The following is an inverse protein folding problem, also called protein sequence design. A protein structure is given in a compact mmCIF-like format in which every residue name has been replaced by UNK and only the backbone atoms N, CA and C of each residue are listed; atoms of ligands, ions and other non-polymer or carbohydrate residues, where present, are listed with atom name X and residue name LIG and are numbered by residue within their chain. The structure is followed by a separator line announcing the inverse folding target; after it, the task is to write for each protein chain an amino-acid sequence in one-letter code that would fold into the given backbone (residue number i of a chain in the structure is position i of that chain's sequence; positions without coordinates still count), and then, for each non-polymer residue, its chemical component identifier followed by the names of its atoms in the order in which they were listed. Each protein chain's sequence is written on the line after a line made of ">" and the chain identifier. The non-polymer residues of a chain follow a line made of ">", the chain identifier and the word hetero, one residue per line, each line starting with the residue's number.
data_IF_505462260290
#
_entry.id   IF_505462260290
#
_cell.length_a   1.000
_cell.length_b   1.000
_cell.length_c   1.000
_cell.angle_alpha   90.00
_cell.angle_beta   90.00
_cell.angle_gamma   90.00
#
_symmetry.space_group_name_H-M   'P 1'
#
loop_
_entity.id
_entity.type
_entity.pdbx_description
1 polymer ?
#
# COMPACT_ATOMS: atom_id res chain seq x y z
N UNK A 1 44.34 30.72 -12.39
CA UNK A 1 44.79 29.40 -12.81
C UNK A 1 44.18 28.89 -11.29
N UNK A 2 44.14 27.58 -10.70
CA UNK A 2 44.04 26.89 -10.12
C UNK A 2 43.76 27.10 -8.72
N UNK A 3 42.88 26.23 -8.32
CA UNK A 3 42.51 25.43 -7.39
C UNK A 3 41.00 25.05 -7.31
N UNK A 4 39.79 24.96 -7.66
CA UNK A 4 38.88 23.98 -7.57
C UNK A 4 38.63 22.38 -7.12
N UNK A 5 40.13 23.01 -5.55
CA UNK A 5 39.26 21.23 -4.92
C UNK A 5 37.87 20.89 -5.06
N UNK A 6 37.62 19.89 -5.69
CA UNK A 6 36.15 19.54 -5.72
C UNK A 6 36.23 18.66 -4.14
N UNK A 7 35.43 19.13 -2.95
CA UNK A 7 35.00 18.07 -2.38
C UNK A 7 33.47 18.02 -2.31
N UNK A 8 33.67 17.13 -3.89
CA UNK A 8 31.97 16.18 -4.06
C UNK A 8 31.81 15.58 -2.42
N UNK A 9 31.20 15.92 -1.56
CA UNK A 9 30.54 15.25 -0.29
C UNK A 9 30.25 14.29 -1.06
N UNK A 10 31.19 12.82 -0.88
CA UNK A 10 30.14 11.64 -1.53
C UNK A 10 28.75 11.45 -0.34
N UNK A 11 27.61 12.15 -0.74
CA UNK A 11 26.12 11.41 0.04
C UNK A 11 26.42 9.56 0.19
N UNK A 12 26.96 9.99 1.50
CA UNK A 12 26.63 8.70 1.94
C UNK A 12 25.68 7.77 1.01
N UNK A 13 25.82 6.06 0.48
CA UNK A 13 25.05 5.39 -0.15
C UNK A 13 23.63 5.33 0.89
N UNK A 14 22.68 5.25 0.35
CA UNK A 14 21.47 5.08 0.95
C UNK A 14 21.57 3.61 1.62
N UNK A 15 21.00 3.08 2.82
CA UNK A 15 20.74 1.70 3.83
C UNK A 15 19.97 1.27 2.75
N UNK A 16 19.95 -0.20 2.77
CA UNK A 16 19.42 -0.97 1.83
C UNK A 16 17.99 -1.58 3.24
N UNK A 17 16.30 -1.36 2.65
CA UNK A 17 15.85 -1.82 3.14
C UNK A 17 15.24 -2.88 2.92
N UNK A 18 15.27 -3.75 4.31
CA UNK A 18 15.31 -5.33 3.76
C UNK A 18 13.80 -5.58 4.66
N UNK A 19 13.40 -5.00 5.50
CA UNK A 19 12.24 -5.32 6.41
C UNK A 19 11.31 -4.18 7.12
N UNK A 20 10.17 -4.06 7.29
CA UNK A 20 9.57 -3.00 7.92
C UNK A 20 8.06 -3.60 9.03
N UNK A 21 9.17 -3.15 10.63
CA UNK A 21 8.03 -3.67 11.85
C UNK A 21 6.96 -2.52 12.12
N UNK A 22 5.78 -2.77 12.51
CA UNK A 22 4.87 -1.97 12.71
C UNK A 22 4.49 -2.07 14.21
N UNK A 23 3.96 -1.21 15.09
CA UNK A 23 3.21 -0.97 16.05
C UNK A 23 1.76 -1.77 15.25
N UNK A 24 0.49 -2.08 16.04
CA UNK A 24 -1.00 -1.86 16.19
C UNK A 24 -1.87 -0.54 15.71
N UNK A 25 -1.97 -0.15 16.85
CA UNK A 25 -2.91 0.73 17.51
C UNK A 25 -2.04 1.90 17.50
N UNK A 26 -2.88 3.33 16.63
CA UNK A 26 -2.30 4.07 16.78
C UNK A 26 -1.30 4.32 15.44
N UNK A 27 -1.05 3.36 15.03
CA UNK A 27 -0.17 3.18 13.69
C UNK A 27 -1.07 2.83 12.71
N UNK A 28 -1.18 1.64 12.65
CA UNK A 28 -1.59 0.70 11.56
C UNK A 28 -3.35 0.97 11.77
N UNK A 29 -3.70 0.96 12.44
CA UNK A 29 -5.13 1.13 13.41
C UNK A 29 -5.59 2.32 13.51
N UNK A 30 -6.61 2.81 13.77
CA UNK A 30 -7.28 4.13 14.76
C UNK A 30 -7.49 3.49 16.12
N UNK A 31 -6.95 3.70 16.65
CA UNK A 31 -6.99 3.24 18.33
C UNK A 31 -8.45 3.66 18.55
N UNK A 32 -9.03 2.23 19.19
CA UNK A 32 -10.59 2.32 19.40
C UNK A 32 -10.77 1.74 20.96
N UNK A 33 -10.01 1.21 21.75
CA UNK A 33 -10.17 0.52 22.75
C UNK A 33 -10.10 1.92 23.69
N UNK A 34 -10.84 1.77 24.48
CA UNK A 34 -10.03 3.13 26.10
C UNK A 34 -9.54 2.41 27.29
N UNK A 35 -8.60 1.88 27.34
CA UNK A 35 -7.91 1.23 28.14
C UNK A 35 -8.01 2.06 29.85
N UNK A 36 -8.45 3.40 29.57
CA UNK A 36 -9.03 3.73 30.78
C UNK A 36 -10.10 3.32 31.46
N UNK A 37 -10.87 3.53 31.06
CA UNK A 37 -12.48 2.21 31.36
C UNK A 37 -12.09 1.33 30.98
N UNK A 38 -11.50 0.77 30.78
CA UNK A 38 -10.98 -0.95 31.12
C UNK A 38 -10.55 -0.86 32.19
N UNK A 39 -9.43 -0.03 32.68
CA UNK A 39 -9.10 -0.02 34.23
C UNK A 39 -10.09 0.20 35.38
N UNK A 40 -10.61 1.29 35.18
CA UNK A 40 -11.79 1.55 35.74
C UNK A 40 -12.79 0.54 35.84
N UNK A 41 -12.86 0.02 35.06
CA UNK A 41 -14.17 -1.00 34.81
C UNK A 41 -13.81 -2.00 35.73
N UNK A 42 -12.46 -3.10 35.52
CA UNK A 42 -11.39 -3.79 36.34
C UNK A 42 -11.26 -3.39 37.41
N UNK A 43 -11.49 -2.39 38.17
CA UNK A 43 -10.95 -2.18 39.47
C UNK A 43 -9.71 -1.69 39.57
N UNK A 44 -8.83 -1.90 38.51
CA UNK A 44 -7.31 -1.62 38.38
C UNK A 44 -6.66 -0.27 38.16
N UNK A 45 -5.88 0.46 39.43
CA UNK A 45 -5.50 1.76 38.66
C UNK A 45 -4.84 1.95 37.44
N UNK A 46 -5.33 3.03 36.88
CA UNK A 46 -3.94 3.36 35.76
C UNK A 46 -2.71 3.16 35.23
N UNK A 47 -2.27 3.21 36.61
CA UNK A 47 -0.70 3.37 36.06
C UNK A 47 0.08 1.35 36.46
N UNK A 48 -0.79 0.88 37.05
CA UNK A 48 -0.65 -0.87 37.27
C UNK A 48 -0.50 -1.42 35.77
N UNK A 49 -0.17 -2.30 35.84
CA UNK A 49 -0.25 -3.19 34.46
C UNK A 49 -1.57 -3.80 34.66
N UNK A 50 -2.60 -3.58 33.69
CA UNK A 50 -3.96 -4.21 34.11
C UNK A 50 -3.82 -5.52 33.87
N UNK A 51 -3.46 -6.42 33.08
CA UNK A 51 -3.44 -7.73 33.26
C UNK A 51 -2.22 -8.19 34.23
N UNK A 52 -1.49 -8.07 34.52
CA UNK A 52 -0.48 -8.62 36.23
C UNK A 52 -1.35 -8.10 37.14
N UNK A 53 -2.08 -7.06 37.80
CA UNK A 53 -3.20 -7.14 38.26
C UNK A 53 -4.25 -7.99 38.61
N UNK A 54 -4.86 -7.85 37.90
CA UNK A 54 -5.90 -8.82 37.53
C UNK A 54 -5.46 -10.46 37.48
N UNK A 55 -4.60 -10.26 37.27
CA UNK A 55 -4.06 -12.08 37.19
C UNK A 55 -3.58 -12.15 39.03
N UNK A 56 -3.45 -11.31 39.48
CA UNK A 56 -3.29 -11.18 41.30
C UNK A 56 -4.57 -11.44 41.97
N UNK A 57 -5.58 -11.01 41.64
CA UNK A 57 -6.95 -10.57 42.23
C UNK A 57 -7.81 -12.52 42.60
N UNK A 58 -8.65 -12.36 43.43
CA UNK A 58 -9.04 -13.54 44.10
C UNK A 58 -10.17 -13.61 43.03
N UNK A 59 -10.20 -15.35 42.82
CA UNK A 59 -10.84 -16.02 41.81
C UNK A 59 -12.36 -15.25 41.52
N UNK A 60 -13.07 -15.17 42.05
CA UNK A 60 -14.28 -13.90 41.82
C UNK A 60 -14.56 -12.68 40.83
N UNK A 61 -13.19 -12.04 41.61
CA UNK A 61 -12.89 -10.31 40.59
C UNK A 61 -11.56 -11.16 39.82
N UNK A 62 -11.40 -11.78 39.64
CA UNK A 62 -10.30 -12.01 38.63
C UNK A 62 -11.81 -12.63 37.26
N UNK A 63 -12.19 -12.95 37.44
CA UNK A 63 -13.09 -13.69 36.57
C UNK A 63 -14.36 -12.60 36.07
N UNK A 64 -14.68 -11.54 36.91
CA UNK A 64 -15.32 -10.36 35.92
C UNK A 64 -14.64 -10.01 35.61
N UNK A 65 -13.07 -9.19 35.88
CA UNK A 65 -12.49 -8.82 35.17
C UNK A 65 -11.27 -9.39 33.95
N UNK A 66 -11.74 -10.20 33.51
CA UNK A 66 -11.63 -11.26 32.74
C UNK A 66 -12.92 -11.18 31.77
N UNK A 67 -13.80 -11.60 31.92
CA UNK A 67 -15.32 -11.26 31.31
C UNK A 67 -15.28 -9.41 30.77
N UNK A 68 -15.13 -8.82 31.19
CA UNK A 68 -14.43 -7.34 31.12
C UNK A 68 -13.93 -7.08 30.04
N UNK A 69 -12.57 -7.63 30.04
CA UNK A 69 -11.34 -7.39 29.17
C UNK A 69 -11.67 -8.06 28.28
N UNK A 70 -12.61 -9.28 28.12
CA UNK A 70 -13.04 -10.24 27.03
C UNK A 70 -14.02 -9.53 26.48
N UNK A 71 -15.05 -8.97 26.72
CA UNK A 71 -16.16 -7.39 26.11
C UNK A 71 -15.64 -6.41 25.58
N UNK A 72 -14.90 -5.81 26.26
CA UNK A 72 -14.17 -4.87 25.37
C UNK A 72 -13.33 -4.65 24.31
N UNK A 73 -12.50 -6.36 24.53
CA UNK A 73 -11.60 -6.31 23.16
C UNK A 73 -12.42 -6.79 22.57
N UNK A 74 -13.61 -7.83 22.09
CA UNK A 74 -14.72 -8.60 21.57
C UNK A 74 -14.92 -7.03 20.30
N UNK A 75 -15.60 -6.20 21.39
CA UNK A 75 -16.00 -4.82 20.72
C UNK A 75 -14.92 -3.76 20.15
N UNK A 76 -13.76 -3.95 20.28
CA UNK A 76 -12.63 -3.41 19.80
C UNK A 76 -12.38 -3.98 18.28
N UNK A 77 -12.64 -5.16 18.23
CA UNK A 77 -12.27 -5.59 17.56
C UNK A 77 -13.06 -5.54 16.49
N UNK A 78 -14.30 -5.72 16.72
CA UNK A 78 -15.94 -5.11 15.73
C UNK A 78 -15.58 -3.83 15.17
N UNK A 79 -14.88 -2.66 16.10
CA UNK A 79 -15.05 -1.54 15.79
C UNK A 79 -13.47 -0.98 14.88
N UNK A 80 -12.67 -2.02 14.93
CA UNK A 80 -11.35 -1.49 14.46
C UNK A 80 -11.85 -1.01 12.97
N UNK A 81 -10.75 -0.04 13.25
CA UNK A 81 -10.33 0.88 11.50
C UNK A 81 -9.34 0.85 11.44
N UNK A 82 -8.87 0.70 10.17
CA UNK A 82 -7.11 1.04 9.68
C UNK A 82 -6.78 2.26 9.70
N UNK A 83 -5.98 2.88 10.06
CA UNK A 83 -5.29 4.48 9.96
C UNK A 83 -5.45 4.86 8.34
N UNK A 84 -5.68 5.49 8.07
CA UNK A 84 -5.37 6.60 6.54
C UNK A 84 -4.06 6.29 5.84
N UNK A 85 -4.25 5.83 5.18
CA UNK A 85 -2.91 5.48 3.89
C UNK A 85 -2.73 3.99 4.32
N UNK A 86 -3.04 3.01 5.81
CA UNK A 86 -2.21 1.62 6.07
C UNK A 86 -2.59 0.87 4.38
N UNK A 87 -3.70 0.74 4.05
CA UNK A 87 -3.70 -0.34 2.98
C UNK A 87 -3.02 0.57 1.86
N UNK A 88 -3.04 1.01 1.15
CA UNK A 88 -1.61 1.71 0.24
C UNK A 88 -0.66 1.55 0.67
N UNK A 89 -0.37 1.68 2.08
CA UNK A 89 1.34 1.37 2.53
C UNK A 89 1.93 -0.31 2.15
N UNK A 90 0.52 -1.16 2.46
CA UNK A 90 0.04 -2.46 2.63
C UNK A 90 0.59 -2.76 0.84
N UNK A 91 -0.26 -2.33 -0.11
CA UNK A 91 -0.38 -2.44 -1.21
C UNK A 91 1.40 -2.32 -1.89
N UNK A 92 2.04 -0.91 -1.02
CA UNK A 92 3.19 -0.69 -2.11
C UNK A 92 4.03 -1.61 -1.69
N UNK A 93 4.42 -1.79 -0.18
CA UNK A 93 5.26 -3.17 0.43
C UNK A 93 5.01 -4.50 0.11
N UNK A 94 3.85 -4.72 -0.36
CA UNK A 94 3.18 -5.66 -1.13
C UNK A 94 4.24 -5.69 -2.64
N UNK A 95 4.03 -4.81 -3.42
CA UNK A 95 4.98 -4.17 -4.45
C UNK A 95 6.37 -4.16 -5.17
N UNK A 96 7.31 -3.67 -3.66
CA UNK A 96 8.40 -3.60 -3.33
C UNK A 96 8.81 -5.62 -2.99
N UNK A 97 7.52 -6.03 -2.43
CA UNK A 97 7.86 -7.82 -2.39
C UNK A 97 8.75 -7.28 -0.17
N UNK A 98 8.59 -6.64 0.18
CA UNK A 98 9.27 -5.95 1.60
C UNK A 98 8.74 -6.79 2.59
N UNK A 99 9.07 -7.75 3.42
CA UNK A 99 8.28 -8.20 4.59
C UNK A 99 8.60 -7.40 5.00
N UNK A 100 6.79 -7.50 6.34
CA UNK A 100 6.62 -6.72 7.30
C UNK A 100 6.43 -7.64 8.61
N UNK A 101 6.07 -6.99 9.64
CA UNK A 101 5.88 -7.73 10.88
C UNK A 101 5.02 -6.64 11.78
N UNK A 102 4.00 -7.01 12.71
CA UNK A 102 3.45 -6.78 13.55
C UNK A 102 4.38 -6.67 15.24
N UNK A 103 4.45 -5.97 15.85
CA UNK A 103 4.70 -5.82 17.72
C UNK A 103 3.77 -4.72 18.00
N UNK A 104 3.17 -5.69 18.88
CA UNK A 104 1.73 -4.81 19.36
C UNK A 104 1.40 -5.50 21.05
N UNK A 105 0.95 -4.84 21.53
CA UNK A 105 0.32 -5.22 22.88
C UNK A 105 -1.21 -5.75 23.19
N UNK A 106 -1.77 -5.73 21.73
CA UNK A 106 -2.93 -6.83 21.46
C UNK A 106 -2.60 -7.98 21.53
N UNK A 107 -4.30 -9.46 21.82
CA UNK A 107 -4.09 -10.36 21.49
C UNK A 107 -3.19 -10.65 20.11
N UNK A 108 -2.82 -11.61 19.90
CA UNK A 108 -2.80 -12.71 18.33
C UNK A 108 -4.10 -12.73 17.69
N UNK A 109 -5.20 -12.65 18.48
CA UNK A 109 -6.83 -12.88 17.85
C UNK A 109 -6.96 -11.44 17.10
N UNK A 110 -7.06 -10.31 18.03
CA UNK A 110 -7.07 -9.22 17.42
C UNK A 110 -6.40 -8.89 15.96
N UNK A 111 -4.91 -9.43 15.67
CA UNK A 111 -4.36 -9.60 14.52
C UNK A 111 -4.67 -10.15 13.61
N UNK A 112 -5.40 -11.44 13.49
CA UNK A 112 -5.69 -12.65 13.11
C UNK A 112 -7.03 -11.41 12.53
N UNK A 113 -7.86 -10.76 13.08
CA UNK A 113 -9.33 -10.22 13.34
C UNK A 113 -8.88 -8.89 11.92
N UNK A 114 -7.72 -8.38 12.17
CA UNK A 114 -6.81 -7.15 11.25
C UNK A 114 -6.88 -8.41 9.53
N UNK A 115 -6.02 -9.28 9.66
CA UNK A 115 -5.76 -9.78 8.84
C UNK A 115 -6.74 -10.43 8.41
N UNK A 116 -7.90 -11.49 8.60
CA UNK A 116 -9.21 -11.57 7.85
C UNK A 116 -9.66 -10.65 7.56
N UNK A 117 -10.34 -9.26 8.39
CA UNK A 117 -11.03 -8.45 8.09
C UNK A 117 -10.65 -7.29 7.14
N UNK A 118 -10.15 -6.78 7.69
CA UNK A 118 -9.55 -5.36 7.36
C UNK A 118 -8.28 -5.60 6.16
N UNK A 119 -7.17 -6.37 5.93
CA UNK A 119 -6.13 -6.22 5.57
C UNK A 119 -6.29 -7.56 4.46
N UNK A 120 -7.08 -7.53 3.52
CA UNK A 120 -7.81 -8.60 3.13
C UNK A 120 -6.83 -8.22 1.26
N UNK A 121 -6.14 -9.22 0.85
CA UNK A 121 -5.56 -9.19 -0.69
C UNK A 121 -4.56 -8.57 -0.13
N UNK A 122 -3.60 -8.76 1.00
CA UNK A 122 -2.65 -8.29 1.48
C UNK A 122 -1.90 -9.35 2.15
N UNK A 123 -0.42 -9.34 1.45
CA UNK A 123 0.72 -10.09 2.76
C UNK A 123 0.16 -9.58 3.76
N UNK A 124 -0.20 -10.95 4.52
CA UNK A 124 -0.28 -10.73 6.46
C UNK A 124 1.16 -10.61 6.83
N UNK A 125 1.26 -9.97 8.47
CA UNK A 125 2.66 -9.50 9.02
C UNK A 125 3.20 -10.78 9.58
N UNK A 126 4.39 -11.35 9.30
CA UNK A 126 5.02 -12.28 9.55
C UNK A 126 6.60 -12.10 10.31
N UNK A 127 6.53 -12.23 11.39
CA UNK A 127 5.82 -12.70 12.13
C UNK A 127 4.97 -11.76 12.88
N UNK A 128 3.67 -12.08 13.56
CA UNK A 128 2.80 -11.17 14.29
C UNK A 128 3.26 -11.81 15.57
N UNK A 129 3.81 -10.27 16.49
CA UNK A 129 3.92 -10.60 17.95
C UNK A 129 2.91 -9.99 18.64
N UNK A 130 2.26 -10.67 19.26
CA UNK A 130 1.21 -9.64 20.10
C UNK A 130 1.55 -10.01 21.65
N UNK A 131 0.56 -9.75 22.80
CA UNK A 131 1.02 -9.18 24.16
C UNK A 131 1.46 -10.65 24.71
N UNK A 132 0.88 -12.50 24.27
CA UNK A 132 1.37 -13.01 24.86
C UNK A 132 3.33 -13.24 24.80
N UNK A 133 4.05 -12.77 24.19
CA UNK A 133 5.68 -12.61 24.27
C UNK A 133 5.99 -11.42 24.87
N UNK A 134 6.77 -11.61 25.87
CA UNK A 134 7.70 -11.70 26.49
C UNK A 134 8.92 -11.24 26.64
N UNK A 135 9.73 -10.46 26.53
CA UNK A 135 9.61 -9.16 27.49
C UNK A 135 8.60 -8.17 26.66
N UNK A 136 8.02 -7.18 27.26
CA UNK A 136 7.26 -6.02 26.12
C UNK A 136 7.93 -5.05 25.46
N UNK A 137 7.85 -4.10 24.45
CA UNK A 137 8.06 -3.01 24.22
C UNK A 137 8.35 -2.03 25.87
N UNK A 138 9.32 -1.52 25.75
CA UNK A 138 10.61 -1.32 24.49
C UNK A 138 11.98 -1.83 24.83
N UNK A 139 11.56 -3.53 24.96
CA UNK A 139 12.48 -4.09 25.26
C UNK A 139 12.67 -5.08 24.11
N UNK A 140 13.93 -5.10 23.38
CA UNK A 140 14.27 -5.33 21.99
C UNK A 140 14.13 -7.05 21.47
N UNK A 141 13.39 -7.66 22.71
CA UNK A 141 13.64 -8.89 22.14
C UNK A 141 12.60 -9.68 21.27
N UNK A 142 11.28 -9.26 20.64
CA UNK A 142 10.77 -9.37 19.99
C UNK A 142 11.04 -8.83 18.54
N UNK A 143 12.17 -7.60 18.85
CA UNK A 143 13.30 -7.67 17.38
C UNK A 143 13.84 -8.76 17.17
N UNK A 144 14.57 -9.27 18.00
CA UNK A 144 15.63 -10.52 17.87
C UNK A 144 14.62 -11.54 17.52
N UNK A 145 13.76 -11.84 17.44
CA UNK A 145 13.17 -12.99 17.18
C UNK A 145 12.38 -12.45 15.21
N UNK A 146 12.27 -11.26 14.66
CA UNK A 146 11.81 -10.96 14.28
C UNK A 146 13.10 -10.87 12.96
N UNK A 147 14.56 -10.25 13.46
CA UNK A 147 15.40 -10.67 12.84
C UNK A 147 16.00 -11.98 12.38
N UNK A 148 15.82 -12.56 13.73
CA UNK A 148 16.40 -14.36 13.36
C UNK A 148 15.10 -15.24 12.50
N UNK A 149 14.05 -14.41 12.54
CA UNK A 149 13.13 -15.75 11.62
C UNK A 149 13.52 -14.56 10.30
N UNK A 150 13.13 -13.31 9.64
CA UNK A 150 13.40 -13.03 8.75
C UNK A 150 15.23 -13.87 8.26
N UNK A 151 16.23 -13.85 9.31
CA UNK A 151 17.42 -14.51 8.57
C UNK A 151 17.66 -12.71 8.33
N UNK A 152 17.61 -11.71 8.91
CA UNK A 152 18.25 -10.34 8.57
C UNK A 152 18.62 -9.69 9.92
N UNK A 153 20.15 -9.75 9.48
CA UNK A 153 20.61 -8.86 11.25
C UNK A 153 19.84 -7.63 11.96
N UNK A 154 19.97 -7.71 13.35
CA UNK A 154 19.22 -6.04 13.81
C UNK A 154 20.55 -5.03 13.14
N UNK A 155 20.11 -3.76 12.73
CA UNK A 155 20.50 -2.48 12.21
C UNK A 155 19.61 -1.47 11.26
N UNK A 156 20.47 -0.78 10.85
CA UNK A 156 19.47 0.52 9.85
C UNK A 156 18.89 -0.02 8.67
N UNK A 157 19.04 -1.46 8.65
CA UNK A 157 18.46 -2.11 7.27
C UNK A 157 17.08 -2.24 7.84
N UNK A 158 16.32 -2.47 9.17
CA UNK A 158 15.09 -2.91 9.74
C UNK A 158 14.59 -1.85 10.05
N UNK A 159 13.47 -1.14 9.53
CA UNK A 159 12.97 -0.22 10.19
C UNK A 159 11.61 -0.40 11.29
N UNK A 160 11.39 -0.11 12.15
CA UNK A 160 10.56 0.65 13.45
C UNK A 160 9.37 1.51 13.00
N UNK A 161 8.13 1.30 12.60
CA UNK A 161 7.30 2.35 12.73
C UNK A 161 6.28 2.27 13.96
N UNK A 162 6.50 2.78 14.51
CA UNK A 162 4.69 3.28 15.67
C UNK A 162 4.80 4.92 15.90
N UNK A 163 3.88 5.17 16.66
CA UNK A 163 3.17 6.99 17.24
C UNK A 163 3.70 6.93 18.41
N UNK A 164 4.16 6.10 19.17
CA UNK A 164 4.80 6.18 20.76
C UNK A 164 6.51 6.32 20.50
N UNK A 165 6.87 7.63 20.99
CA UNK A 165 8.37 7.96 21.32
C UNK A 165 9.39 6.79 22.37
N UNK A 166 8.31 6.95 23.69
CA UNK A 166 8.85 6.17 25.00
C UNK A 166 8.54 4.32 24.56
N UNK A 167 7.48 4.11 23.58
CA UNK A 167 7.38 2.90 23.63
C UNK A 167 7.86 2.15 22.19
N UNK A 168 7.07 2.54 20.75
CA UNK A 168 7.77 2.34 19.77
C UNK A 168 9.30 2.77 19.42
N UNK A 169 9.64 4.11 19.40
CA UNK A 169 11.04 4.34 19.34
C UNK A 169 12.00 3.83 20.00
N UNK A 170 11.35 3.69 20.72
CA UNK A 170 12.46 3.63 22.39
C UNK A 170 13.00 1.87 21.75
N UNK A 171 11.69 0.94 21.67
CA UNK A 171 12.32 -0.45 20.99
C UNK A 171 12.81 -0.26 20.09
N UNK A 172 12.65 0.51 18.81
CA UNK A 172 13.77 0.53 17.49
C UNK A 172 15.15 0.91 18.20
N UNK A 173 14.99 1.87 19.09
CA UNK A 173 16.50 2.45 19.24
C UNK A 173 17.21 1.57 20.19
N UNK A 174 16.50 1.23 20.90
CA UNK A 174 17.15 -0.43 21.85
C UNK A 174 17.65 -1.44 21.31
N UNK A 175 17.09 -2.03 20.27
CA UNK A 175 17.16 -2.86 19.07
C UNK A 175 18.22 -2.57 18.25
N UNK A 176 18.85 -1.12 17.86
CA UNK A 176 19.38 -0.53 16.96
C UNK A 176 19.47 -0.36 15.66
N UNK A 177 17.52 -0.75 15.37
CA UNK A 177 16.86 -0.10 14.11
C UNK A 177 16.65 1.53 13.59
N UNK A 178 16.53 1.48 12.54
CA UNK A 178 15.95 2.54 12.26
C UNK A 178 14.19 2.84 12.58
N UNK A 179 13.90 3.89 13.27
CA UNK A 179 13.17 4.23 13.69
C UNK A 179 12.18 5.09 13.23
N UNK A 180 10.56 4.89 12.28
CA UNK A 180 9.86 6.23 11.98
C UNK A 180 8.36 6.56 13.03
N UNK A 181 8.41 7.69 13.59
CA UNK A 181 7.39 8.06 14.41
C UNK A 181 5.95 8.70 13.54
N UNK A 182 4.55 8.01 13.76
CA UNK A 182 3.73 8.43 12.82
C UNK A 182 3.19 9.44 13.81
N UNK A 183 3.41 10.87 13.78
CA UNK A 183 2.64 12.04 14.74
C UNK A 183 1.25 12.55 13.80
N UNK A 184 0.28 12.01 13.45
CA UNK A 184 -1.06 12.20 12.92
C UNK A 184 -1.81 13.52 13.47
N UNK A 185 -1.70 13.71 14.76
CA UNK A 185 -1.77 14.96 15.16
C UNK A 185 -1.11 15.78 15.44
N UNK A 186 -0.44 15.82 15.24
CA UNK A 186 1.07 16.82 15.85
C UNK A 186 1.43 17.64 16.79
N UNK A 187 1.44 16.16 17.84
CA UNK A 187 1.15 16.77 19.20
C UNK A 187 2.54 16.99 19.91
N UNK A 188 3.22 16.40 19.29
CA UNK A 188 4.98 16.67 19.13
C UNK A 188 5.59 17.09 18.71
N UNK A 189 5.26 18.35 17.34
CA UNK A 189 5.97 18.99 16.74
C UNK A 189 6.74 20.18 17.25
N UNK A 190 6.37 20.91 18.42
CA UNK A 190 6.42 22.06 19.66
C UNK A 190 7.44 21.29 20.44
N UNK A 191 7.94 20.22 20.75
CA UNK A 191 8.36 19.41 21.50
C UNK A 191 9.64 19.39 20.89
N UNK A 192 11.40 18.84 20.72
CA UNK A 192 12.28 18.35 20.45
C UNK A 192 12.03 17.88 18.85
N UNK A 193 12.07 18.17 17.81
CA UNK A 193 11.37 17.57 16.63
C UNK A 193 11.26 16.67 16.22
N UNK A 194 12.16 16.04 16.49
CA UNK A 194 12.30 14.34 16.41
C UNK A 194 11.65 13.60 17.47
N UNK A 195 11.32 13.86 18.64
CA UNK A 195 11.66 12.94 19.84
C UNK A 195 12.71 11.70 19.90
N UNK A 196 13.50 12.01 19.22
CA UNK A 196 14.30 10.68 19.11
C UNK A 196 14.12 9.56 17.74
N UNK A 197 12.98 10.33 17.46
CA UNK A 197 13.08 9.18 16.21
C UNK A 197 14.19 9.46 14.96
N UNK A 198 14.39 9.01 13.78
CA UNK A 198 15.01 9.10 13.00
C UNK A 198 14.30 9.85 11.05
N UNK A 199 12.85 9.38 11.36
CA UNK A 199 11.95 9.65 10.60
C UNK A 199 10.89 10.32 11.10
N UNK A 200 9.73 11.07 10.78
CA UNK A 200 8.68 11.38 11.61
C UNK A 200 8.01 11.51 10.11
N UNK A 201 6.26 11.40 10.44
CA UNK A 201 5.66 11.56 9.23
C UNK A 201 4.43 11.55 10.15
N UNK A 202 3.20 12.20 9.07
CA UNK A 202 1.59 12.87 9.84
C UNK A 202 1.17 11.57 9.44
N UNK A 203 1.65 10.73 8.22
CA UNK A 203 0.22 9.75 8.36
C UNK A 203 1.44 8.61 7.53
N UNK A 204 0.75 7.42 7.39
CA UNK A 204 1.28 6.08 6.60
C UNK A 204 1.18 6.42 5.51
N UNK A 205 0.95 7.17 4.80
CA UNK A 205 0.33 7.79 3.49
C UNK A 205 1.58 8.10 3.26
N UNK A 206 2.74 9.11 3.96
CA UNK A 206 4.22 9.78 3.24
C UNK A 206 4.72 8.72 3.75
N UNK A 207 5.18 7.69 4.18
CA UNK A 207 6.16 6.95 4.44
C UNK A 207 6.42 5.97 3.22
N UNK A 208 5.70 5.26 2.45
CA UNK A 208 6.19 4.83 0.97
C UNK A 208 7.43 6.08 0.10
N UNK A 209 6.73 7.30 0.36
CA UNK A 209 7.47 8.39 -0.15
C UNK A 209 9.13 9.01 0.63
N UNK A 210 9.03 8.68 1.91
CA UNK A 210 10.25 8.94 2.87
C UNK A 210 11.50 7.51 2.67
N UNK A 211 10.76 6.25 1.96
CA UNK A 211 11.10 5.10 2.11
C UNK A 211 12.18 4.85 1.11
N UNK A 212 11.01 5.62 -0.29
CA UNK A 212 12.22 5.68 -1.41
C UNK A 212 13.66 6.59 -1.34
N UNK A 213 13.09 7.93 -1.04
CA UNK A 213 14.22 8.78 -0.20
C UNK A 213 15.39 8.47 0.46
N UNK A 214 14.96 7.85 1.73
CA UNK A 214 15.97 7.54 2.30
C UNK A 214 16.97 6.47 2.37
N UNK A 215 16.15 5.52 1.73
CA UNK A 215 16.78 3.78 1.45
C UNK A 215 16.60 3.47 -0.03
N UNK A 216 17.77 2.49 -0.41
CA UNK A 216 17.71 1.86 -1.18
C UNK A 216 16.77 0.30 -1.13
N UNK A 217 15.51 0.29 -1.97
CA UNK A 217 15.08 -0.51 -1.92
C UNK A 217 15.22 -1.54 -3.17
N UNK A 218 15.29 -2.99 -2.67
CA UNK A 218 15.14 -4.38 -3.90
C UNK A 218 14.25 -4.77 -3.93
N UNK A 219 13.91 -5.35 -5.18
CA UNK A 219 12.34 -5.81 -5.03
C UNK A 219 11.96 -5.20 -6.85
N UNK A 220 11.40 -6.49 -7.54
CA UNK A 220 10.69 -6.20 -8.62
C UNK A 220 10.03 -5.16 -9.43
N UNK A 221 9.95 -3.77 -8.38
CA UNK A 221 9.37 -2.69 -8.60
C UNK A 221 10.35 -1.86 -8.73
N UNK A 222 11.94 -2.33 -8.42
CA UNK A 222 12.98 -1.19 -8.20
C UNK A 222 13.97 -1.88 -9.71
N UNK A 223 13.70 -3.00 -10.57
CA UNK A 223 14.34 -3.44 -11.53
C UNK A 223 14.47 -2.57 -12.52
N UNK A 224 15.66 -2.38 -13.24
CA UNK A 224 16.36 -1.33 -13.93
C UNK A 224 15.22 -1.80 -15.84
N UNK A 225 14.38 -0.97 -15.93
CA UNK A 225 13.53 -0.97 -17.18
C UNK A 225 14.61 -1.72 -18.03
N UNK A 226 14.16 -2.94 -18.68
CA UNK A 226 14.82 -3.67 -19.49
C UNK A 226 15.04 -3.18 -20.77
N UNK A 227 15.88 -2.71 -21.09
CA UNK A 227 16.28 -1.76 -21.55
C UNK A 227 15.81 -1.26 -22.94
N UNK A 228 15.78 0.46 -23.34
CA UNK A 228 15.04 0.77 -24.67
C UNK A 228 15.02 -0.34 -25.53
N UNK A 229 13.93 -0.96 -25.76
CA UNK A 229 13.81 -2.04 -26.88
C UNK A 229 12.84 -0.93 -27.71
N UNK A 230 13.04 -0.94 -28.97
CA UNK A 230 12.04 -0.50 -30.10
C UNK A 230 10.85 -0.49 -29.64
N UNK A 231 9.63 0.65 -29.42
CA UNK A 231 8.92 1.00 -29.52
C UNK A 231 7.75 -0.54 -30.00
N UNK A 232 6.88 -1.42 -28.71
CA UNK A 232 7.06 -2.31 -29.33
C UNK A 232 5.78 -2.17 -30.41
N UNK A 233 5.70 -3.46 -31.26
CA UNK A 233 4.29 -2.91 -32.30
C UNK A 233 3.75 -4.40 -32.17
N UNK A 234 3.15 -4.35 -33.12
CA UNK A 234 1.42 -6.14 -32.71
C UNK A 234 2.42 -7.21 -33.81
N UNK A 235 3.06 -7.87 -33.25
CA UNK A 235 3.66 -9.47 -33.81
C UNK A 235 2.61 -10.78 -34.43
N UNK A 236 1.13 -10.52 -33.51
CA UNK A 236 0.63 -11.78 -34.12
C UNK A 236 -0.63 -11.37 -35.01
N UNK A 237 -1.25 -11.85 -35.66
CA UNK A 237 -2.33 -11.69 -36.46
C UNK A 237 -3.08 -11.16 -35.92
N UNK A 238 -3.81 -11.72 -35.08
CA UNK A 238 -5.23 -11.08 -34.04
C UNK A 238 -4.51 -9.72 -33.17
N UNK A 239 -3.31 -9.30 -32.91
CA UNK A 239 -2.77 -8.27 -32.60
C UNK A 239 -2.65 -6.70 -33.52
N UNK A 240 -2.27 -7.21 -34.47
CA UNK A 240 -2.31 -6.26 -35.73
C UNK A 240 -3.65 -6.15 -36.13
N UNK A 241 -4.70 -6.80 -36.22
CA UNK A 241 -6.29 -6.82 -36.49
C UNK A 241 -6.74 -6.01 -35.72
N UNK A 242 -6.15 -5.98 -34.42
CA UNK A 242 -6.97 -5.21 -33.29
C UNK A 242 -6.36 -4.13 -33.39
N UNK A 243 -4.85 -3.56 -33.73
CA UNK A 243 -4.31 -2.05 -33.97
C UNK A 243 -4.77 -1.64 -34.94
N UNK A 244 -5.31 -2.61 -35.97
CA UNK A 244 -5.54 -1.65 -37.23
C UNK A 244 -7.20 -1.63 -37.32
N UNK A 245 -8.09 -1.84 -36.15
CA UNK A 245 -9.59 -1.90 -35.89
C UNK A 245 -10.15 -2.54 -36.86
N UNK A 246 -9.64 -3.43 -37.24
CA UNK A 246 -10.09 -4.44 -38.57
C UNK A 246 -11.12 -5.87 -37.85
N UNK A 247 -12.17 -5.38 -37.37
CA UNK A 247 -12.88 -6.21 -36.64
C UNK A 247 -13.48 -7.52 -37.22
N UNK A 248 -13.98 -7.29 -38.48
CA UNK A 248 -13.90 -8.71 -39.60
C UNK A 248 -13.18 -9.52 -39.63
N UNK A 249 -11.84 -9.08 -39.50
CA UNK A 249 -10.67 -9.88 -39.23
C UNK A 249 -10.45 -11.26 -38.23
N UNK A 250 -11.02 -10.15 -37.04
CA UNK A 250 -11.02 -10.79 -35.75
C UNK A 250 -11.95 -11.92 -35.54
N UNK A 251 -13.30 -11.35 -35.83
CA UNK A 251 -14.44 -12.42 -35.95
C UNK A 251 -14.53 -13.62 -36.24
N UNK A 252 -13.18 -13.79 -37.75
CA UNK A 252 -13.14 -15.22 -38.15
C UNK A 252 -12.02 -15.99 -37.43
N UNK A 253 -11.09 -15.35 -36.50
CA UNK A 253 -10.06 -16.30 -35.67
C UNK A 253 -10.86 -17.08 -34.52
N UNK A 254 -10.02 -17.86 -33.82
CA UNK A 254 -10.97 -18.74 -32.57
C UNK A 254 -10.09 -17.94 -31.58
N UNK A 255 -10.53 -18.03 -30.31
CA UNK A 255 -10.63 -17.66 -28.90
C UNK A 255 -9.37 -17.66 -28.91
N UNK A 256 -8.35 -18.91 -28.70
CA UNK A 256 -7.07 -18.70 -28.45
C UNK A 256 -6.24 -17.81 -29.61
N UNK A 257 -6.81 -17.41 -30.26
CA UNK A 257 -5.71 -16.71 -31.11
C UNK A 257 -6.14 -14.94 -30.78
N UNK A 258 -7.54 -14.74 -30.23
CA UNK A 258 -7.64 -13.85 -29.90
C UNK A 258 -6.86 -13.56 -28.60
N UNK A 259 -6.70 -14.05 -27.82
CA UNK A 259 -6.15 -14.28 -26.12
C UNK A 259 -4.29 -14.54 -26.83
N UNK A 260 -3.84 -14.88 -27.35
CA UNK A 260 -2.44 -15.12 -27.71
C UNK A 260 -1.73 -13.97 -27.23
N UNK A 261 -0.92 -13.64 -26.36
CA UNK A 261 0.21 -12.74 -26.20
C UNK A 261 1.33 -12.55 -27.66
N UNK A 262 1.99 -11.35 -27.67
CA UNK A 262 2.81 -11.53 -28.89
C UNK A 262 4.06 -11.95 -27.61
N UNK A 263 5.46 -11.61 -28.19
CA UNK A 263 6.86 -11.86 -27.30
C UNK A 263 6.98 -11.19 -26.36
N UNK A 264 6.41 -10.15 -25.80
CA UNK A 264 6.55 -9.56 -25.11
C UNK A 264 5.39 -9.21 -24.25
N UNK A 265 4.48 -9.87 -24.42
CA UNK A 265 2.95 -10.55 -22.96
C UNK A 265 1.93 -9.71 -23.37
N UNK A 266 2.44 -8.70 -24.88
CA UNK A 266 0.45 -8.02 -25.40
C UNK A 266 -0.47 -8.68 -25.91
N UNK A 267 -1.62 -8.86 -25.41
CA UNK A 267 -2.90 -9.57 -26.08
C UNK A 267 -3.37 -8.48 -27.25
N UNK A 268 -3.94 -9.27 -27.84
CA UNK A 268 -4.76 -7.98 -28.91
C UNK A 268 -5.46 -7.00 -28.06
N UNK A 269 -6.22 -7.75 -27.18
CA UNK A 269 -6.91 -6.61 -26.37
C UNK A 269 -5.79 -5.30 -26.16
N UNK A 270 -4.89 -4.97 -25.54
CA UNK A 270 -4.01 -4.21 -25.26
C UNK A 270 -3.34 -3.72 -26.41
N UNK A 271 -3.32 -4.07 -27.64
CA UNK A 271 -2.96 -3.51 -28.79
C UNK A 271 -4.25 -2.57 -29.19
N UNK A 272 -5.44 -3.18 -29.08
CA UNK A 272 -6.49 -2.33 -30.02
C UNK A 272 -6.71 -0.87 -28.72
N UNK A 273 -6.84 -1.56 -27.23
CA UNK A 273 -6.28 -0.25 -25.96
C UNK A 273 -5.61 0.41 -26.31
N UNK A 274 -4.06 0.30 -26.91
CA UNK A 274 -3.03 1.36 -27.24
C UNK A 274 -3.30 2.08 -28.35
N UNK A 275 -4.04 1.44 -29.38
CA UNK A 275 -4.57 2.44 -30.92
C UNK A 275 -6.07 2.95 -30.51
N UNK A 276 -6.55 2.59 -29.58
CA UNK A 276 -8.05 3.31 -29.93
C UNK A 276 -9.49 2.80 -30.52
N UNK A 277 -8.97 1.27 -30.91
CA UNK A 277 -10.00 0.57 -32.04
C UNK A 277 -11.27 0.19 -30.79
N UNK A 278 -11.92 1.19 -31.24
CA UNK A 278 -13.45 1.10 -30.10
C UNK A 278 -13.92 -0.24 -30.69
N UNK A 279 -13.99 -0.91 -32.10
CA UNK A 279 -14.46 -1.86 -32.36
C UNK A 279 -14.50 -3.18 -32.60
N UNK A 280 -12.85 -3.32 -32.36
CA UNK A 280 -11.71 -4.37 -32.18
C UNK A 280 -12.15 -4.47 -30.67
N UNK A 281 -12.16 -3.61 -29.76
CA UNK A 281 -12.60 -4.02 -28.11
C UNK A 281 -13.40 -4.17 -27.99
N UNK A 282 -14.32 -3.91 -28.32
CA UNK A 282 -15.86 -4.31 -28.20
C UNK A 282 -15.77 -6.09 -28.42
N UNK A 283 -15.77 -6.51 -30.00
CA UNK A 283 -15.34 -7.37 -30.41
C UNK A 283 -14.99 -8.23 -29.64
N UNK A 284 -13.79 -7.85 -29.28
CA UNK A 284 -12.54 -9.06 -28.49
C UNK A 284 -13.12 -9.50 -26.87
N UNK A 285 -13.87 -7.89 -26.58
CA UNK A 285 -14.59 -8.27 -24.99
C UNK A 285 -16.02 -9.47 -25.41
N UNK A 286 -16.59 -9.27 -26.80
CA UNK A 286 -18.12 -10.05 -26.85
C UNK A 286 -17.49 -11.24 -26.87
N UNK A 287 -16.14 -11.91 -27.56
CA UNK A 287 -15.77 -13.27 -27.37
C UNK A 287 -15.12 -13.78 -26.53
N UNK A 288 -15.24 -13.19 -25.27
CA UNK A 288 -14.70 -13.97 -23.98
C UNK A 288 -13.35 -13.13 -23.17
N UNK A 289 -12.64 -12.76 -24.33
CA UNK A 289 -11.14 -12.76 -23.66
C UNK A 289 -11.35 -12.21 -22.51
N UNK A 290 -9.76 -12.94 -21.51
CA UNK A 290 -9.88 -12.25 -20.69
C UNK A 290 -9.03 -10.44 -20.32
N UNK A 291 -10.03 -9.32 -19.91
CA UNK A 291 -9.57 -8.06 -20.09
C UNK A 291 -8.30 -7.44 -18.96
N UNK A 292 -8.21 -8.23 -17.95
CA UNK A 292 -7.10 -7.91 -16.85
C UNK A 292 -6.02 -8.55 -17.11
N UNK A 293 -5.81 -9.37 -18.41
CA UNK A 293 -4.74 -9.64 -18.87
C UNK A 293 -3.03 -8.73 -19.26
N UNK A 294 -2.02 -8.89 -18.41
CA UNK A 294 -0.92 -8.18 -18.41
C UNK A 294 0.41 -8.34 -19.46
N UNK A 295 0.39 -7.37 -20.33
CA UNK A 295 1.57 -7.41 -21.00
C UNK A 295 3.40 -6.77 -20.68
N UNK A 296 3.31 -5.95 -21.58
CA UNK A 296 4.77 -5.78 -21.38
C UNK A 296 4.83 -4.73 -20.34
N UNK A 297 5.77 -4.68 -19.10
CA UNK A 297 5.99 -4.60 -17.84
C UNK A 297 4.94 -4.21 -16.90
N UNK A 298 3.55 -5.11 -17.22
CA UNK A 298 2.82 -5.53 -16.63
C UNK A 298 1.34 -4.49 -16.84
N UNK A 299 1.48 -3.66 -17.60
CA UNK A 299 0.23 -3.09 -17.98
C UNK A 299 -0.48 -3.87 -18.90
N UNK A 300 -2.02 -3.21 -18.40
CA UNK A 300 -3.41 -3.66 -18.81
C UNK A 300 -3.49 -3.08 -19.94
N UNK A 301 -4.97 -3.36 -20.69
CA UNK A 301 -5.81 -2.83 -21.46
C UNK A 301 -6.24 -1.33 -20.87
N UNK A 302 -6.67 -1.14 -19.87
CA UNK A 302 -7.32 -0.11 -19.03
C UNK A 302 -6.06 0.89 -18.90
N UNK A 303 -4.68 0.40 -18.72
CA UNK A 303 -3.63 1.74 -18.15
C UNK A 303 -2.74 2.19 -19.47
N UNK A 304 -3.20 1.54 -20.75
CA UNK A 304 -3.05 1.69 -21.99
C UNK A 304 -3.74 2.79 -22.98
N UNK A 305 -5.05 2.75 -22.43
CA UNK A 305 -6.51 3.24 -23.01
C UNK A 305 -6.23 4.28 -21.99
N UNK A 306 -5.99 4.63 -20.91
CA UNK A 306 -5.61 5.76 -19.64
C UNK A 306 -4.33 6.39 -20.37
N UNK A 307 -3.37 5.92 -20.55
CA UNK A 307 -1.90 6.13 -20.91
C UNK A 307 -2.45 7.53 -22.52
N UNK A 308 -3.33 6.89 -23.15
CA UNK A 308 -3.21 7.57 -24.62
C UNK A 308 -4.41 8.14 -24.61
N UNK A 309 -4.82 8.64 -22.96
CA UNK A 309 -6.00 9.22 -23.34
C UNK A 309 -7.35 8.75 -24.13
N UNK A 310 -7.58 7.63 -24.48
CA UNK A 310 -8.74 6.69 -25.23
C UNK A 310 -9.98 6.68 -24.47
N UNK A 311 -10.88 7.44 -24.39
CA UNK A 311 -12.02 8.15 -23.32
C UNK A 311 -13.05 6.78 -23.66
N UNK A 312 -13.20 6.43 -25.27
CA UNK A 312 -14.24 5.44 -25.57
C UNK A 312 -13.97 4.20 -25.51
N UNK A 313 -12.78 3.98 -25.80
CA UNK A 313 -12.06 2.63 -25.48
C UNK A 313 -12.52 2.44 -24.14
N UNK A 314 -12.02 2.89 -22.64
CA UNK A 314 -12.47 3.08 -21.62
C UNK A 314 -13.87 2.60 -21.47
N UNK A 315 -14.43 3.29 -21.72
CA UNK A 315 -16.15 2.83 -21.77
C UNK A 315 -16.50 1.54 -21.96
N UNK A 316 -15.89 1.71 -23.15
CA UNK A 316 -16.05 0.11 -24.00
C UNK A 316 -15.42 -1.34 -22.74
N UNK A 317 -14.47 -0.34 -22.32
CA UNK A 317 -13.85 -1.73 -21.17
C UNK A 317 -14.42 -1.90 -20.21
N UNK A 318 -15.31 -0.99 -19.27
CA UNK A 318 -15.95 -0.92 -18.47
C UNK A 318 -17.21 -1.40 -18.36
N UNK A 319 -17.63 -1.98 -19.62
CA UNK A 319 -18.72 -3.25 -19.96
C UNK A 319 -18.39 -4.63 -19.25
N UNK A 320 -17.31 -4.93 -19.08
CA UNK A 320 -16.84 -6.02 -18.46
C UNK A 320 -16.90 -6.25 -16.78
N UNK A 321 -17.68 -7.37 -16.31
CA UNK A 321 -17.83 -7.16 -15.47
C UNK A 321 -16.69 -7.18 -14.14
N UNK A 322 -15.69 -8.08 -14.36
CA UNK A 322 -14.43 -8.22 -13.48
C UNK A 322 -13.12 -7.12 -13.92
N UNK A 323 -13.94 -5.88 -14.72
CA UNK A 323 -12.07 -5.18 -14.98
C UNK A 323 -11.81 -4.97 -13.89
N UNK A 324 -10.74 -4.98 -13.42
CA UNK A 324 -9.43 -4.12 -12.58
C UNK A 324 -9.16 -2.57 -12.75
N UNK A 325 -9.78 -1.92 -12.54
CA UNK A 325 -9.35 -0.28 -12.56
C UNK A 325 -7.90 0.25 -11.66
N UNK A 326 -7.39 -0.65 -10.61
CA UNK A 326 -6.27 -0.08 -9.78
C UNK A 326 -5.23 -1.38 -10.09
N UNK A 327 -5.40 -2.32 -10.98
CA UNK A 327 -4.06 -3.06 -11.26
C UNK A 327 -2.83 -2.09 -11.66
N UNK A 328 -1.70 -2.46 -10.65
CA UNK A 328 -0.55 -1.86 -11.11
C UNK A 328 0.24 -2.32 -11.73
N UNK A 329 0.77 -1.53 -12.76
CA UNK A 329 2.15 -2.45 -13.51
C UNK A 329 3.25 -2.11 -12.58
N UNK A 330 4.21 -2.70 -13.36
CA UNK A 330 5.53 -3.47 -12.83
C UNK A 330 6.54 -2.23 -11.75
N UNK A 331 6.31 -0.79 -12.34
CA UNK A 331 6.52 0.38 -11.22
C UNK A 331 5.33 0.80 -10.24
N UNK A 332 4.75 -0.12 -10.17
CA UNK A 332 3.43 0.05 -8.81
C UNK A 332 2.90 1.21 -9.87
N UNK A 333 1.97 1.69 -10.89
CA UNK A 333 1.94 2.45 -11.21
C UNK A 333 0.49 1.89 -11.81
N UNK A 334 -0.59 2.80 -11.25
CA UNK A 334 -2.22 2.50 -11.42
C UNK A 334 -2.81 3.03 -13.05
N UNK A 335 -3.43 2.86 -13.88
CA UNK A 335 -4.33 3.51 -14.57
C UNK A 335 -4.53 4.88 -14.29
N UNK A 336 -4.77 5.00 -13.48
CA UNK A 336 -5.28 6.73 -13.01
C UNK A 336 -3.96 7.64 -12.75
N UNK A 337 -2.43 6.68 -12.78
CA UNK A 337 -1.20 7.70 -12.88
C UNK A 337 -1.33 7.90 -14.41
N UNK A 338 -1.38 6.97 -14.91
CA UNK A 338 -1.14 7.01 -16.38
C UNK A 338 -1.76 8.21 -17.23
N UNK A 339 -3.42 8.49 -17.40
CA UNK A 339 -4.14 9.52 -17.41
C UNK A 339 -3.69 10.69 -16.23
N UNK A 340 -3.37 10.68 -15.30
CA UNK A 340 -3.25 11.93 -14.68
C UNK A 340 -1.79 12.34 -15.34
N UNK A 341 -0.55 11.72 -15.09
CA UNK A 341 0.68 12.40 -15.81
C UNK A 341 0.24 12.42 -17.31
N UNK A 342 -0.10 12.11 -18.07
CA UNK A 342 -0.47 12.33 -19.54
C UNK A 342 -1.96 13.40 -19.58
N UNK A 343 -2.47 13.75 -18.23
CA UNK A 343 -2.96 15.11 -18.24
C UNK A 343 -4.68 14.55 -19.02
N UNK A 344 -4.85 13.44 -18.81
CA UNK A 344 -6.70 13.23 -19.68
C UNK A 344 -7.46 13.05 -18.62
N UNK A 345 -8.23 14.65 -18.49
CA UNK A 345 -8.64 15.12 -17.69
C UNK A 345 -10.19 14.11 -17.57
N UNK A 346 -10.85 13.92 -18.82
CA UNK A 346 -11.24 13.46 -18.81
C UNK A 346 -12.10 11.86 -18.90
N UNK A 347 -10.21 11.14 -18.71
CA UNK A 347 -10.34 9.83 -18.26
C UNK A 347 -10.22 9.61 -16.97
N UNK A 348 -9.41 10.58 -16.21
CA UNK A 348 -9.40 10.77 -14.65
C UNK A 348 -10.81 10.70 -14.03
N UNK A 349 -11.42 11.89 -14.72
CA UNK A 349 -13.00 12.02 -14.11
C UNK A 349 -14.01 10.68 -14.37
N UNK A 350 -13.33 9.73 -15.23
CA UNK A 350 -14.63 8.80 -15.87
C UNK A 350 -13.86 7.59 -15.05
N UNK A 351 -12.71 7.44 -14.40
CA UNK A 351 -12.21 6.39 -13.41
C UNK A 351 -12.35 6.65 -12.09
N UNK A 352 -12.99 7.83 -11.88
CA UNK A 352 -13.08 8.21 -10.34
C UNK A 352 -14.79 7.90 -10.13
N UNK A 353 -15.24 8.15 -11.30
CA UNK A 353 -16.72 8.05 -11.07
C UNK A 353 -17.41 6.28 -11.22
N UNK A 354 -16.31 5.48 -12.23
CA UNK A 354 -16.11 4.30 -12.25
C UNK A 354 -15.37 3.72 -10.72
N UNK A 355 -15.20 3.93 -9.57
CA UNK A 355 -14.75 3.56 -8.26
C UNK A 355 -13.36 3.13 -8.46
N UNK A 356 -12.07 3.89 -9.54
CA UNK A 356 -10.54 3.52 -9.34
C UNK A 356 -10.50 4.22 -8.19
N UNK A 357 -9.47 3.63 -7.45
CA UNK A 357 -8.81 4.26 -6.23
C UNK A 357 -7.82 5.79 -6.87
N UNK A 358 -8.45 6.92 -5.98
CA UNK A 358 -7.55 7.73 -6.37
C UNK A 358 -6.22 8.03 -5.45
N UNK A 359 -5.98 6.90 -4.91
CA UNK A 359 -4.73 6.96 -3.44
C UNK A 359 -3.42 6.14 -3.55
N UNK A 360 -3.94 5.23 -4.83
CA UNK A 360 -2.97 4.18 -5.34
C UNK A 360 -1.29 4.99 -5.03
N UNK A 361 -0.37 3.84 -5.04
CA UNK A 361 1.34 4.82 -4.86
C UNK A 361 1.73 4.05 -6.15
N UNK A 362 2.70 4.67 -6.60
CA UNK A 362 3.36 4.07 -7.44
C UNK A 362 5.35 3.92 -6.57
N UNK A 363 5.95 3.47 -7.61
CA UNK A 363 7.01 2.80 -7.01
C UNK A 363 7.89 3.64 -6.06
N UNK A 364 7.61 5.07 -6.08
CA UNK A 364 8.29 6.10 -5.20
C UNK A 364 7.63 6.74 -4.16
N UNK A 365 5.97 6.28 -4.18
CA UNK A 365 5.35 6.21 -3.24
C UNK A 365 4.37 7.67 -3.71
N UNK A 366 4.24 7.86 -4.79
CA UNK A 366 3.51 9.05 -4.78
C UNK A 366 1.83 8.80 -5.65
N UNK A 367 1.25 9.75 -5.04
CA UNK A 367 -0.19 9.58 -5.82
C UNK A 367 -0.28 9.94 -6.72
N UNK A 368 -1.61 9.72 -7.62
CA UNK A 368 -1.55 10.05 -9.29
C UNK A 368 -1.74 11.68 -8.94
N UNK A 369 -2.45 12.46 -8.25
CA UNK A 369 -2.24 13.81 -7.49
C UNK A 369 -0.92 14.29 -7.76
N UNK A 370 -0.24 14.06 -7.41
CA UNK A 370 1.06 14.59 -7.24
C UNK A 370 1.82 14.00 -8.31
N UNK A 371 1.27 13.15 -9.20
CA UNK A 371 2.27 12.78 -10.51
C UNK A 371 2.01 13.44 -11.89
N UNK A 372 0.63 14.45 -11.74
CA UNK A 372 0.00 15.16 -12.80
C UNK A 372 0.86 16.86 -12.83
N UNK A 373 1.18 17.37 -13.54
CA UNK A 373 1.69 18.66 -13.78
C UNK A 373 0.34 19.72 -13.84
N UNK A 374 -0.64 18.98 -14.30
CA UNK A 374 -2.04 19.94 -14.64
C UNK A 374 -2.97 20.32 -12.98
N UNK A 375 -3.02 21.57 -12.56
CA UNK A 375 -3.71 21.88 -11.47
C UNK A 375 -4.93 21.39 -11.28
N UNK A 376 -5.90 21.25 -12.40
CA UNK A 376 -7.02 21.00 -12.60
C UNK A 376 -7.32 19.57 -12.28
N UNK A 377 -6.23 18.67 -12.92
CA UNK A 377 -6.38 16.88 -12.73
C UNK A 377 -5.77 16.75 -10.99
N UNK A 378 -4.66 17.81 -10.55
CA UNK A 378 -4.97 17.25 -9.26
C UNK A 378 -5.53 17.63 -8.63
N UNK A 379 -6.52 19.02 -8.86
CA UNK A 379 -7.55 19.32 -7.81
C UNK A 379 -8.49 18.32 -7.71
N UNK A 380 -8.84 17.79 -9.10
CA UNK A 380 -9.93 16.94 -9.08
C UNK A 380 -9.66 15.17 -8.08
N UNK A 381 -8.49 14.92 -8.43
CA UNK A 381 -7.99 13.61 -8.08
C UNK A 381 -8.03 13.98 -6.46
N UNK A 382 -7.65 15.04 -6.03
CA UNK A 382 -7.41 15.42 -4.40
C UNK A 382 -9.10 15.41 -3.94
N UNK A 383 -9.97 15.99 -4.48
CA UNK A 383 -11.36 16.25 -4.23
C UNK A 383 -11.93 14.77 -3.50
N UNK A 384 -11.93 13.50 -4.83
CA UNK A 384 -12.21 12.33 -4.58
C UNK A 384 -11.39 12.00 -3.36
N UNK A 385 -9.96 11.89 -3.28
CA UNK A 385 -9.34 11.53 -1.94
C UNK A 385 -9.87 12.08 -0.63
N UNK A 386 -10.52 13.77 -0.62
CA UNK A 386 -11.24 14.08 0.41
C UNK A 386 -12.54 13.46 0.70
N UNK A 387 -13.23 12.95 -0.35
CA UNK A 387 -14.71 12.39 -0.47
C UNK A 387 -14.64 11.07 0.13
N UNK A 388 -13.40 10.05 0.06
CA UNK A 388 -13.59 8.82 0.17
C UNK A 388 -13.33 8.35 1.98
N UNK A 389 -13.45 10.08 2.57
CA UNK A 389 -13.11 9.68 4.48
C UNK A 389 -14.85 10.01 4.58
N UNK A 390 -15.72 9.96 4.03
CA UNK A 390 -17.42 9.74 4.25
C UNK A 390 -18.48 9.02 4.03
N UNK A 391 -18.38 7.64 4.02
CA UNK A 391 -19.21 6.85 3.43
C UNK A 391 -20.97 7.54 3.80
N UNK A 392 -21.57 8.26 4.04
CA UNK A 392 -23.23 8.50 5.03
C UNK A 392 -23.30 10.40 4.85
N UNK A 393 -22.86 10.80 3.34
CA UNK A 393 -24.21 11.62 3.19
C UNK A 393 -24.08 11.88 1.60
N UNK A 394 -24.88 11.11 1.32
CA UNK A 394 -25.79 10.77 -0.19
C UNK A 394 -26.64 9.56 0.17
N UNK A 395 -27.96 9.92 0.02
CA UNK A 395 -29.18 8.19 0.49
C UNK A 395 -29.96 8.38 1.62
#
# INVERSE_FOLDING_TARGET
>A
MVFQRRLRSMAAAKPVLRGVIFDLDGTLTVPNLDFRLMHARCNVPPHEDLLHAVGQMKDEERRRAEEIIEEMEHEGRRTLQLAPGASELGRWLRGWQLPAAIVTRNTLTTVQHLHEGLWQRLPKFCPAVGREFLPHKPHPAAMELIAKQWGIPLGPELLMVGDSPCNDIAFGKAAGVSTALVDANRAHRDRDATLGADFVVDSLQELPGLLWEHFQLSGPAGAPDAGAKAPPAPRTPAARAAAENAAELLRGMALEDLEAPDELGNTPLIWAADAGAVGAVELLLSAGVAANAKGFLGNTAVSRACRRGHLEVLRTLLQSKDLDLDEPNAKLQSPMHFAAFNQHLQVVQLLLESGASPSSLDRKGRTPAEDTKDPAVAALIRAAQAGDGNPKAQG
#
